data_IF_863517246716
#
_entry.id   IF_863517246716
#
_cell.length_a   1.000
_cell.length_b   1.000
_cell.length_c   1.000
_cell.angle_alpha   90.00
_cell.angle_beta   90.00
_cell.angle_gamma   90.00
#
_symmetry.space_group_name_H-M   'P 1'
#
loop_
_entity.id
_entity.type
_entity.pdbx_description
1 polymer ?
#
# COMPACT_ATOMS: atom_id res chain seq x y z
N UNK A 1 -21.85 7.86 4.99
CA UNK A 1 -21.78 9.26 4.80
C UNK A 1 -20.44 9.57 5.03
N UNK A 2 -19.78 10.41 4.51
CA UNK A 2 -18.60 11.16 4.17
C UNK A 2 -18.46 11.79 5.50
N UNK A 3 -19.30 12.21 6.56
CA UNK A 3 -19.39 12.88 7.63
C UNK A 3 -18.58 12.25 8.98
N UNK A 4 -19.06 10.87 8.74
CA UNK A 4 -19.19 9.85 9.55
C UNK A 4 -17.45 9.35 9.58
N UNK A 5 -16.75 9.17 8.28
CA UNK A 5 -15.73 8.71 8.34
C UNK A 5 -14.30 9.68 8.88
N UNK A 6 -14.76 10.73 8.56
CA UNK A 6 -14.11 12.44 8.67
C UNK A 6 -13.74 12.55 10.05
N UNK A 7 -14.91 12.07 10.70
CA UNK A 7 -15.37 12.53 12.55
C UNK A 7 -14.03 11.33 13.14
N UNK A 8 -14.67 10.44 12.95
CA UNK A 8 -13.71 8.89 13.01
C UNK A 8 -12.13 8.79 12.83
N UNK A 9 -11.79 9.32 11.49
CA UNK A 9 -10.19 9.76 11.77
C UNK A 9 -9.68 11.14 12.31
N UNK A 10 -10.84 12.09 12.17
CA UNK A 10 -9.91 13.01 13.28
C UNK A 10 -10.14 12.75 14.84
N UNK A 11 -10.53 12.45 15.51
CA UNK A 11 -10.63 11.39 16.68
C UNK A 11 -10.01 10.34 16.64
N UNK A 12 -9.54 9.33 16.36
CA UNK A 12 -8.49 8.69 16.03
C UNK A 12 -7.01 9.07 15.95
N UNK A 13 -6.89 10.09 15.17
CA UNK A 13 -5.67 10.70 15.17
C UNK A 13 -5.45 11.44 16.34
N UNK A 14 -6.34 12.22 16.98
CA UNK A 14 -5.99 12.84 18.28
C UNK A 14 -6.01 11.85 19.64
N UNK A 15 -6.84 11.43 19.24
CA UNK A 15 -6.45 10.13 20.62
C UNK A 15 -5.42 9.24 20.78
N UNK A 16 -4.60 9.05 19.35
CA UNK A 16 -3.03 8.37 18.65
C UNK A 16 -2.32 9.37 19.48
N UNK A 17 -2.02 10.61 19.11
CA UNK A 17 -1.20 11.51 19.14
C UNK A 17 -0.80 11.75 20.88
N UNK A 18 -1.64 11.68 21.76
CA UNK A 18 -1.92 11.45 23.23
C UNK A 18 -1.19 10.03 23.64
N UNK A 19 -0.86 9.25 22.83
CA UNK A 19 -0.02 8.40 23.16
C UNK A 19 1.05 7.84 22.66
N UNK A 20 2.20 7.88 23.27
CA UNK A 20 3.18 7.89 22.68
C UNK A 20 3.97 7.16 21.86
N UNK A 21 3.60 5.90 22.91
CA UNK A 21 3.38 4.48 23.01
C UNK A 21 2.70 4.15 21.27
N UNK A 22 1.70 4.30 20.97
CA UNK A 22 1.01 3.75 19.53
C UNK A 22 1.51 4.68 18.64
N UNK A 23 1.64 5.69 18.45
CA UNK A 23 1.88 7.19 17.95
C UNK A 23 3.68 6.67 17.08
N UNK A 24 4.52 5.75 18.49
CA UNK A 24 5.69 5.22 17.96
C UNK A 24 5.30 3.92 16.72
N UNK A 25 4.47 3.11 17.85
CA UNK A 25 4.38 1.97 16.73
C UNK A 25 3.61 1.61 15.21
N UNK A 26 2.71 2.74 15.05
CA UNK A 26 2.48 3.06 14.23
C UNK A 26 3.42 3.72 13.45
N UNK A 27 4.04 4.84 13.65
CA UNK A 27 5.04 4.94 12.71
C UNK A 27 5.97 4.06 12.10
N UNK A 28 6.32 2.97 13.56
CA UNK A 28 7.49 2.15 13.44
C UNK A 28 7.04 0.80 11.97
N UNK A 29 5.63 0.75 12.33
CA UNK A 29 4.87 -0.42 11.45
C UNK A 29 5.21 0.02 9.88
N UNK A 30 4.24 1.41 9.95
CA UNK A 30 4.44 1.77 8.41
C UNK A 30 6.01 2.14 7.61
N UNK A 31 7.33 2.53 8.26
CA UNK A 31 8.25 2.30 8.05
C UNK A 31 9.13 1.43 7.28
N UNK A 32 8.08 0.12 8.57
CA UNK A 32 8.76 -1.66 8.61
C UNK A 32 8.29 -1.60 7.26
N UNK A 33 6.97 -1.57 6.70
CA UNK A 33 6.57 -1.79 5.60
C UNK A 33 6.96 -1.02 4.45
N UNK A 34 7.58 -0.21 4.44
CA UNK A 34 7.97 0.48 3.59
C UNK A 34 9.32 0.34 3.03
N UNK A 35 10.37 -0.36 4.20
CA UNK A 35 11.98 -1.12 3.35
C UNK A 35 11.54 -2.41 3.54
N UNK A 36 10.47 -3.26 4.01
CA UNK A 36 10.52 -5.05 3.99
C UNK A 36 10.08 -5.35 2.95
N UNK A 37 8.91 -5.06 1.75
CA UNK A 37 8.29 -5.08 0.76
C UNK A 37 8.78 -4.76 -0.43
N UNK A 38 9.66 -3.68 -0.74
CA UNK A 38 10.79 -3.65 -1.74
C UNK A 38 11.74 -4.44 -1.43
N UNK A 39 12.29 -5.02 -0.11
CA UNK A 39 13.43 -6.45 -0.18
C UNK A 39 12.56 -7.43 -0.38
N UNK A 40 11.79 -7.67 0.00
CA UNK A 40 11.13 -9.03 -0.25
C UNK A 40 10.89 -8.97 -1.59
N UNK A 41 10.39 -8.23 -2.83
CA UNK A 41 10.02 -8.19 -4.03
C UNK A 41 11.77 -7.99 -4.86
N UNK A 42 12.71 -7.47 -4.34
CA UNK A 42 14.09 -7.66 -4.75
C UNK A 42 14.52 -8.91 -4.85
N UNK A 43 14.27 -9.56 -3.80
CA UNK A 43 14.62 -11.22 -2.56
C UNK A 43 13.93 -11.96 -3.69
N UNK A 44 12.73 -11.78 -4.32
CA UNK A 44 12.22 -12.57 -5.14
C UNK A 44 12.37 -12.02 -6.54
N UNK A 45 12.46 -11.23 -7.19
CA UNK A 45 13.58 -11.05 -8.34
C UNK A 45 14.62 -11.64 -8.01
N UNK A 46 15.42 -11.32 -7.43
CA UNK A 46 16.92 -12.15 -8.04
C UNK A 46 16.59 -13.38 -7.55
N UNK A 47 16.09 -14.37 -6.60
CA UNK A 47 16.20 -15.53 -6.93
C UNK A 47 15.69 -16.12 -7.85
N UNK A 48 14.25 -15.71 -8.52
CA UNK A 48 14.09 -16.11 -9.91
C UNK A 48 14.84 -16.12 -10.63
N UNK A 49 15.57 -15.10 -11.21
CA UNK A 49 16.37 -14.85 -11.94
C UNK A 49 17.88 -15.90 -11.59
N UNK A 50 18.15 -15.94 -10.49
CA UNK A 50 19.20 -16.69 -10.60
C UNK A 50 18.54 -18.57 -10.54
N UNK A 51 17.85 -19.04 -9.94
CA UNK A 51 17.01 -20.26 -10.61
C UNK A 51 16.88 -20.39 -12.21
N UNK A 52 16.09 -19.33 -12.99
CA UNK A 52 15.96 -19.65 -14.10
C UNK A 52 16.60 -18.65 -15.36
N UNK A 53 17.19 -17.85 -15.10
CA UNK A 53 17.84 -16.56 -15.89
C UNK A 53 16.57 -16.46 -16.03
N UNK A 54 16.97 -14.81 -17.17
CA UNK A 54 15.98 -14.26 -18.08
C UNK A 54 14.26 -15.29 -18.48
N UNK A 55 13.77 -15.40 -17.68
CA UNK A 55 12.91 -16.47 -18.00
C UNK A 55 11.61 -15.38 -18.17
N UNK A 56 10.86 -16.13 -18.32
CA UNK A 56 9.14 -15.99 -18.49
C UNK A 56 8.79 -15.26 -17.07
N UNK A 57 8.46 -15.58 -15.87
CA UNK A 57 8.48 -15.53 -14.93
C UNK A 57 9.22 -14.63 -14.16
N UNK A 58 10.64 -13.98 -14.71
CA UNK A 58 11.11 -12.80 -14.66
C UNK A 58 10.66 -11.55 -15.36
N UNK A 59 10.40 -11.88 -16.02
CA UNK A 59 9.34 -10.72 -16.94
C UNK A 59 7.78 -10.58 -16.37
N UNK A 60 7.49 -11.47 -15.79
CA UNK A 60 5.74 -11.48 -15.05
C UNK A 60 6.26 -10.75 -13.67
N UNK A 61 7.36 -10.80 -13.27
CA UNK A 61 7.72 -10.34 -11.73
C UNK A 61 7.62 -8.78 -12.15
N UNK A 62 8.49 -8.63 -13.38
CA UNK A 62 8.53 -7.13 -13.76
C UNK A 62 7.82 -6.39 -14.14
N UNK A 63 7.27 -6.55 -15.11
CA UNK A 63 6.22 -6.30 -15.66
C UNK A 63 4.53 -5.80 -15.30
N UNK A 64 4.07 -6.63 -14.74
CA UNK A 64 2.79 -6.56 -13.84
C UNK A 64 3.24 -5.66 -12.91
N UNK A 65 3.80 -5.83 -11.89
CA UNK A 65 3.66 -4.78 -11.36
C UNK A 65 4.48 -2.64 -11.17
N UNK A 66 5.51 -3.07 -12.29
CA UNK A 66 5.65 -2.02 -13.27
C UNK A 66 4.28 -1.06 -13.76
N UNK A 67 3.56 -2.26 -14.90
CA UNK A 67 2.13 -1.42 -15.91
C UNK A 67 1.23 -1.15 -14.61
N UNK A 68 1.00 -1.66 -13.56
CA UNK A 68 -0.05 -2.09 -12.61
C UNK A 68 0.11 -0.30 -12.16
N UNK A 69 1.47 -0.14 -11.59
CA UNK A 69 2.31 0.89 -10.78
C UNK A 69 1.98 2.18 -11.80
N UNK A 70 2.10 2.21 -13.04
CA UNK A 70 1.99 3.10 -14.29
C UNK A 70 0.44 3.53 -14.08
N UNK A 71 -0.17 2.54 -14.86
CA UNK A 71 -1.67 2.93 -14.78
C UNK A 71 -2.46 3.44 -13.46
N UNK A 72 -1.82 3.15 -12.08
CA UNK A 72 -2.18 3.61 -10.67
C UNK A 72 -2.07 5.31 -10.78
N UNK A 73 -0.56 5.34 -11.22
CA UNK A 73 -0.28 6.36 -10.95
C UNK A 73 -0.65 7.63 -11.85
N UNK A 74 -1.07 7.25 -13.22
CA UNK A 74 -2.07 7.64 -14.52
C UNK A 74 -3.64 8.09 -13.70
N UNK A 75 -4.18 7.41 -13.34
CA UNK A 75 -5.59 7.45 -12.62
C UNK A 75 -4.94 8.24 -10.88
N UNK A 76 -4.02 8.14 -10.54
CA UNK A 76 -4.06 9.12 -9.42
C UNK A 76 -4.16 10.61 -10.20
N UNK A 77 -3.18 11.32 -10.41
CA UNK A 77 -3.07 11.76 -11.37
C UNK A 77 -4.42 12.23 -12.39
N UNK A 78 -5.01 11.85 -13.18
CA UNK A 78 -6.31 12.12 -13.67
C UNK A 78 -7.36 12.56 -12.61
N UNK A 79 -7.53 11.20 -11.17
CA UNK A 79 -8.79 11.77 -9.94
C UNK A 79 -8.05 13.28 -9.28
N UNK A 80 -6.78 13.18 -9.01
CA UNK A 80 -6.22 14.45 -8.23
C UNK A 80 -7.55 14.52 -6.75
N UNK A 81 -7.66 13.30 -5.95
CA UNK A 81 -8.42 13.69 -4.85
C UNK A 81 -7.22 14.42 -3.80
N UNK A 82 -8.20 15.55 -2.80
CA UNK A 82 -6.65 15.73 -1.92
C UNK A 82 -6.84 14.94 -0.84
N UNK A 83 -6.22 15.35 0.22
CA UNK A 83 -6.30 14.25 1.36
C UNK A 83 -7.00 14.58 2.52
N UNK A 84 -7.01 13.97 3.47
CA UNK A 84 -7.71 14.16 4.40
C UNK A 84 -7.21 15.22 5.44
N UNK A 85 -5.81 15.53 5.08
CA UNK A 85 -4.89 16.85 6.21
C UNK A 85 -4.67 18.12 4.88
N UNK A 86 -5.64 18.14 3.80
CA UNK A 86 -5.82 18.80 2.93
C UNK A 86 -6.99 19.77 3.13
N UNK A 87 -8.14 18.55 3.17
CA UNK A 87 -9.45 19.04 3.32
C UNK A 87 -9.90 19.66 4.78
N UNK A 88 -9.20 18.77 5.83
CA UNK A 88 -9.78 19.42 6.63
C UNK A 88 -7.99 19.39 7.72
N UNK A 89 -8.59 20.21 8.97
CA UNK A 89 -7.48 20.78 10.60
C UNK A 89 -6.80 19.80 10.91
N UNK A 90 -6.35 18.58 10.02
CA UNK A 90 -5.90 17.43 10.71
C UNK A 90 -4.77 16.83 10.69
N UNK A 91 -3.63 17.21 11.36
CA UNK A 91 -2.30 17.06 11.86
C UNK A 91 -2.22 15.57 11.66
N UNK A 92 -1.13 15.22 10.18
CA UNK A 92 -0.69 13.65 10.08
C UNK A 92 -0.14 13.03 10.93
N UNK A 93 -0.26 12.15 10.91
CA UNK A 93 0.75 11.30 12.30
C UNK A 93 1.78 10.77 11.32
N UNK A 94 1.65 10.54 10.52
CA UNK A 94 2.69 9.99 9.37
C UNK A 94 3.30 11.18 8.16
N UNK A 95 4.44 10.84 7.75
CA UNK A 95 5.09 11.80 6.70
C UNK A 95 4.20 12.17 5.64
N UNK A 96 4.19 13.40 5.44
CA UNK A 96 3.38 14.14 4.77
C UNK A 96 3.71 13.55 3.10
N UNK A 97 2.89 13.11 2.21
CA UNK A 97 3.22 12.62 0.60
C UNK A 97 2.87 13.77 -0.30
N UNK A 98 3.37 13.82 -1.27
CA UNK A 98 2.89 15.20 -1.85
C UNK A 98 1.13 15.47 -2.18
N UNK A 99 1.07 17.02 -2.17
CA UNK A 99 -0.29 17.24 -1.99
C UNK A 99 -1.44 16.61 -3.23
N UNK A 100 -2.62 16.55 -2.52
CA UNK A 100 -3.20 15.35 -4.02
C UNK A 100 -3.32 14.07 -3.84
N UNK A 101 -3.91 13.86 -5.07
CA UNK A 101 -3.66 12.54 -5.49
C UNK A 101 -3.57 11.48 -4.02
N UNK A 102 -5.09 11.70 -3.30
CA UNK A 102 -5.03 10.54 -1.99
C UNK A 102 -5.20 9.57 -2.78
N UNK A 103 -6.17 8.82 -4.05
CA UNK A 103 -6.64 8.12 -4.16
C UNK A 103 -6.11 7.54 -5.71
N UNK A 104 -6.03 6.25 -5.68
CA UNK A 104 -5.91 5.34 -4.44
C UNK A 104 -4.70 5.24 -4.00
N UNK A 105 -4.48 4.62 -2.59
CA UNK A 105 -3.15 4.53 -2.24
C UNK A 105 -1.94 3.97 -3.01
N UNK A 106 -1.07 4.13 -3.09
CA UNK A 106 0.54 3.81 -3.38
C UNK A 106 1.04 2.49 -2.95
N UNK A 107 0.98 3.14 -1.38
CA UNK A 107 1.45 2.09 -0.68
C UNK A 107 0.30 0.60 -0.66
N UNK A 108 -0.50 1.07 -0.32
CA UNK A 108 -1.17 0.06 0.25
C UNK A 108 -1.32 -1.40 -1.11
N UNK A 109 -1.22 -0.24 -2.72
CA UNK A 109 -1.39 -0.88 -4.26
C UNK A 109 -0.02 -1.61 -4.11
N UNK A 110 1.09 -1.08 -3.94
CA UNK A 110 2.59 -1.57 -4.10
C UNK A 110 2.46 -2.77 -2.94
N UNK A 111 1.92 -2.29 -1.97
CA UNK A 111 2.57 -3.75 -0.81
C UNK A 111 1.17 -5.04 -1.17
N UNK A 112 0.52 -5.21 -1.03
CA UNK A 112 -0.40 -6.00 -1.80
C UNK A 112 -0.27 -6.52 -3.25
N UNK A 113 0.66 -5.60 -4.79
CA UNK A 113 0.83 -6.72 -5.38
C UNK A 113 1.93 -7.35 -5.49
N UNK A 114 3.30 -7.01 -4.53
CA UNK A 114 4.38 -7.59 -3.93
C UNK A 114 3.95 -8.47 -3.20
N UNK A 115 2.79 -8.60 -2.41
CA UNK A 115 2.14 -9.89 -1.75
C UNK A 115 1.38 -11.12 -2.91
N UNK A 116 0.77 -10.77 -3.84
CA UNK A 116 0.44 -11.49 -4.98
C UNK A 116 1.56 -12.02 -5.93
N UNK A 117 2.40 -11.19 -6.13
CA UNK A 117 3.83 -12.01 -6.68
C UNK A 117 4.55 -13.12 -5.95
N UNK A 118 3.98 -12.72 -4.34
CA UNK A 118 5.24 -13.90 -3.63
C UNK A 118 4.07 -15.27 -3.23
N UNK A 119 2.61 -15.45 -3.96
CA UNK A 119 1.99 -16.11 -3.64
C UNK A 119 3.14 -17.79 -4.53
N UNK A 120 3.76 -17.19 -5.66
CA UNK A 120 4.58 -18.50 -6.28
C UNK A 120 5.44 -18.71 -5.65
N UNK A 121 6.43 -17.98 -4.72
CA UNK A 121 7.30 -18.38 -4.08
C UNK A 121 6.45 -19.31 -3.11
N UNK A 122 5.86 -18.68 -2.15
CA UNK A 122 5.31 -19.63 -1.01
C UNK A 122 3.77 -19.06 -0.73
N UNK A 123 2.84 -19.92 -0.62
CA UNK A 123 1.60 -19.29 -0.22
C UNK A 123 1.42 -19.19 1.33
N UNK A 124 2.05 -19.51 2.36
CA UNK A 124 2.30 -19.00 3.64
C UNK A 124 2.61 -17.75 3.22
N UNK A 125 3.90 -17.32 2.66
CA UNK A 125 4.69 -16.22 2.72
C UNK A 125 3.47 -14.67 1.87
N UNK A 126 3.07 -14.96 0.50
CA UNK A 126 1.70 -14.34 0.06
C UNK A 126 0.70 -14.07 1.54
N UNK A 127 0.14 -14.89 1.78
CA UNK A 127 -0.74 -14.55 2.77
C UNK A 127 -0.41 -14.15 4.32
N UNK A 128 0.53 -13.97 4.23
CA UNK A 128 1.18 -13.38 5.68
C UNK A 128 1.31 -12.24 5.52
N UNK A 129 1.91 -11.26 3.82
CA UNK A 129 2.50 -10.26 3.15
C UNK A 129 1.24 -9.70 2.50
N UNK A 130 0.17 -10.35 2.26
CA UNK A 130 -1.37 -9.99 1.91
C UNK A 130 -1.45 -9.22 3.48
N UNK A 131 -1.95 -9.60 4.39
CA UNK A 131 -2.57 -9.21 5.70
C UNK A 131 -1.78 -8.43 6.21
N UNK A 132 -0.73 -8.24 6.14
CA UNK A 132 0.27 -7.15 6.43
C UNK A 132 0.01 -5.84 5.49
N UNK A 133 -0.62 -6.03 3.92
CA UNK A 133 -0.42 -4.72 3.39
C UNK A 133 -1.93 -4.41 3.50
N UNK A 134 -3.08 -4.98 4.05
CA UNK A 134 -4.06 -4.76 4.81
C UNK A 134 -4.06 -3.92 6.06
N UNK A 135 -2.86 -4.49 7.14
CA UNK A 135 -2.56 -3.57 8.15
C UNK A 135 -2.03 -2.31 7.74
N UNK A 136 -1.27 -1.98 6.64
CA UNK A 136 -0.63 -1.08 6.64
C UNK A 136 -1.50 -0.02 6.01
N UNK A 137 -2.83 -1.20 5.09
CA UNK A 137 -4.08 0.39 4.67
C UNK A 137 -4.70 1.07 5.99
N UNK A 138 -4.69 0.35 7.19
CA UNK A 138 -5.56 0.63 8.55
C UNK A 138 -4.80 1.66 9.03
N UNK A 139 -3.25 1.22 8.98
CA UNK A 139 -2.56 2.46 9.75
C UNK A 139 -2.42 3.95 8.93
N UNK A 140 -2.28 3.88 7.40
CA UNK A 140 -2.33 4.70 6.89
C UNK A 140 -3.37 5.63 6.90
N UNK A 141 -4.90 5.10 7.20
CA UNK A 141 -5.93 6.07 7.97
C UNK A 141 -6.24 6.46 9.19
N UNK A 142 -5.52 5.78 10.05
CA UNK A 142 -5.07 5.90 10.95
C UNK A 142 -4.41 7.17 11.22
N UNK A 143 -3.11 7.30 10.39
CA UNK A 143 -2.04 8.09 10.28
C UNK A 143 -2.32 9.47 10.04
N UNK A 144 -4.02 9.46 9.52
CA UNK A 144 -4.33 11.02 8.71
C UNK A 144 -3.89 11.26 7.05
N UNK A 145 -3.66 10.02 6.39
CA UNK A 145 -2.55 10.41 5.41
C UNK A 145 -3.88 9.68 4.23
N UNK A 146 -4.42 8.79 4.30
CA UNK A 146 -5.49 8.75 3.30
C UNK A 146 -6.85 8.57 3.78
N UNK A 147 -7.98 8.53 3.22
CA UNK A 147 -9.34 8.34 3.30
C UNK A 147 -9.38 6.16 3.38
N UNK A 148 -10.62 5.52 3.91
CA UNK A 148 -10.80 4.04 4.18
C UNK A 148 -10.98 4.05 2.54
N UNK A 149 -11.41 4.73 1.91
CA UNK A 149 -11.81 4.95 0.08
C UNK A 149 -10.72 4.47 -0.80
N UNK A 150 -9.95 4.94 -0.39
CA UNK A 150 -8.53 5.25 -1.13
C UNK A 150 -7.32 4.10 -0.82
N UNK A 151 -7.87 3.30 0.46
CA UNK A 151 -7.23 2.24 0.79
C UNK A 151 -7.70 1.21 0.07
N UNK A 152 -8.52 1.51 0.12
CA UNK A 152 -9.88 0.11 -0.37
C UNK A 152 -9.83 -0.24 -1.75
N UNK A 153 -9.79 0.96 -2.18
CA UNK A 153 -9.27 1.15 -3.82
C UNK A 153 -8.24 0.50 -4.38
N UNK A 154 -7.03 0.86 -3.80
CA UNK A 154 -5.97 0.33 -3.21
C UNK A 154 -5.51 -1.05 -3.72
N UNK A 155 -6.12 -1.71 -2.11
CA UNK A 155 -6.41 -3.04 -2.40
C UNK A 155 -7.06 -4.06 -3.97
N UNK A 156 -8.37 -3.45 -4.37
CA UNK A 156 -8.91 -4.11 -4.88
C UNK A 156 -8.28 -3.73 -6.26
N UNK A 157 -7.52 -2.67 -6.88
CA UNK A 157 -7.02 -2.36 -7.85
C UNK A 157 -5.46 -3.78 -7.96
N UNK A 158 -4.85 -3.51 -6.68
CA UNK A 158 -3.72 -4.69 -7.09
C UNK A 158 -4.01 -5.64 -7.02
N UNK A 159 -5.32 -6.62 -6.09
CA UNK A 159 -5.80 -7.53 -6.43
C UNK A 159 -6.21 -8.08 -7.96
N UNK A 160 -7.31 -7.22 -8.27
CA UNK A 160 -7.33 -7.42 -9.61
C UNK A 160 -5.82 -7.40 -10.40
N UNK A 161 -5.18 -6.64 -10.41
CA UNK A 161 -4.15 -6.42 -11.56
C UNK A 161 -3.17 -7.87 -10.77
N UNK A 162 -3.18 -8.37 -9.55
CA UNK A 162 -2.26 -9.35 -9.43
C UNK A 162 -2.77 -10.58 -9.78
N UNK A 163 -3.85 -11.10 -10.38
CA UNK A 163 -4.63 -11.86 -10.45
C UNK A 163 -3.77 -12.69 -11.91
N UNK A 164 -3.15 -11.42 -12.82
CA UNK A 164 -2.24 -11.06 -13.90
C UNK A 164 -0.98 -12.68 -13.39
N UNK A 165 -0.63 -12.53 -12.36
CA UNK A 165 0.64 -13.68 -11.90
C UNK A 165 -0.02 -15.33 -12.11
N UNK A 166 -1.37 -15.54 -11.59
CA UNK A 166 -1.81 -16.74 -12.13
C UNK A 166 -2.67 -17.39 -13.04
N UNK A 167 -2.22 -16.65 -14.31
CA UNK A 167 -2.43 -16.60 -15.68
C UNK A 167 -1.58 -17.35 -16.32
N UNK A 168 -0.05 -17.43 -15.97
CA UNK A 168 0.75 -17.30 -16.42
C UNK A 168 1.91 -18.49 -15.72
#
# INVERSE_FOLDING_TARGET
>A
SLVGSEMCIRDSAANIENKPFFLRLLRAFNRFMTVVMPIVYLTLLATTYFQEGLGKQVLIYVFVPATGFMILSLLRKKINAPRPYEEWTIKPLLDRDSPGQSMPSRHVFSATIISMASFHASLSLGVILLVLSAFLGLVRVLGGVHYPKDVVVGHICALVWGMIFFLF
#
